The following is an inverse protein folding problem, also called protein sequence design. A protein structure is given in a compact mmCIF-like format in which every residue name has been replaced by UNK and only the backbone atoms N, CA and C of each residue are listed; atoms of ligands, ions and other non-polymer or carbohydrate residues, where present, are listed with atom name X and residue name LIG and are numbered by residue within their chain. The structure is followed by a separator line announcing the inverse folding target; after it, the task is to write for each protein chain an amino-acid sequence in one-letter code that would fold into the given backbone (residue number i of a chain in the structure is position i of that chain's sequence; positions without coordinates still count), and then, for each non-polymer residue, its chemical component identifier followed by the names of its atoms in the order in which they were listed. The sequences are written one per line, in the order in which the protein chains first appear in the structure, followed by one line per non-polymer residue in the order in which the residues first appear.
data_IF_489573666157
#
_entry.id   IF_489573666157
#
_cell.length_a   1.000
_cell.length_b   1.000
_cell.length_c   1.000
_cell.angle_alpha   90.00
_cell.angle_beta   90.00
_cell.angle_gamma   90.00
#
_symmetry.space_group_name_H-M   'P 1'
#
loop_
_entity.id
_entity.type
_entity.pdbx_description
1 polymer ?
#
# COMPACT_ATOMS: atom_id res chain seq x y z
N UNK A 1 -28.07 -30.30 19.54
CA UNK A 1 -28.05 -30.74 18.49
C UNK A 1 -28.53 -30.09 17.42
N UNK A 2 -28.62 -29.48 16.59
CA UNK A 2 -28.91 -28.67 15.78
C UNK A 2 -29.12 -28.92 14.33
N UNK A 3 -30.28 -29.55 13.52
CA UNK A 3 -30.60 -29.63 12.23
C UNK A 3 -30.10 -28.70 11.16
N UNK A 4 -28.73 -28.92 10.47
CA UNK A 4 -28.23 -28.04 9.32
C UNK A 4 -29.09 -27.88 8.31
N UNK A 5 -29.63 -28.94 7.65
CA UNK A 5 -30.23 -29.50 6.78
C UNK A 5 -30.57 -31.08 6.34
N UNK A 6 -31.47 -31.57 4.79
CA UNK A 6 -31.50 -32.29 4.41
C UNK A 6 -31.36 -32.78 3.35
N UNK A 7 -30.97 -34.06 3.16
CA UNK A 7 -30.44 -34.45 1.42
C UNK A 7 -31.90 -35.70 1.52
N UNK A 8 -32.32 -35.88 0.41
CA UNK A 8 -33.11 -36.77 0.10
C UNK A 8 -32.26 -37.96 -0.58
N UNK A 9 -32.88 -39.42 -0.08
CA UNK A 9 -31.82 -39.89 -0.39
C UNK A 9 -32.08 -41.08 -2.00
N UNK A 10 -31.25 -41.06 -2.61
CA UNK A 10 -31.61 -41.32 -4.07
C UNK A 10 -30.57 -42.65 -4.55
N UNK A 11 -30.18 -43.56 -3.32
CA UNK A 11 -29.70 -45.20 -3.42
C UNK A 11 -28.43 -44.66 -3.89
N UNK A 12 -27.47 -43.75 -3.80
CA UNK A 12 -26.01 -43.57 -3.74
C UNK A 12 -25.22 -44.36 -3.00
N UNK A 13 -24.34 -44.67 -3.16
CA UNK A 13 -23.13 -44.94 -1.97
C UNK A 13 -22.55 -44.04 -1.00
N UNK A 14 -22.41 -42.76 -1.50
CA UNK A 14 -21.95 -42.15 -0.85
C UNK A 14 -22.81 -40.61 -1.01
N UNK A 15 -22.78 -39.99 0.05
CA UNK A 15 -23.55 -38.88 0.07
C UNK A 15 -22.56 -37.42 0.55
N UNK A 16 -22.64 -36.79 -0.19
CA UNK A 16 -22.26 -35.35 0.21
C UNK A 16 -22.78 -33.84 0.21
N UNK A 17 -22.43 -33.21 1.27
CA UNK A 17 -22.61 -31.83 1.34
C UNK A 17 -21.68 -30.69 2.17
N UNK A 18 -22.35 -29.79 2.24
CA UNK A 18 -21.05 -28.56 2.76
C UNK A 18 -22.21 -28.23 4.27
N UNK A 19 -21.39 -28.27 4.98
CA UNK A 19 -22.22 -27.89 6.68
C UNK A 19 -20.98 -26.64 7.08
N UNK A 20 -21.93 -25.70 7.74
CA UNK A 20 -21.50 -24.70 8.49
C UNK A 20 -20.98 -24.78 9.81
N UNK A 21 -19.74 -24.73 10.46
CA UNK A 21 -19.21 -25.05 11.66
C UNK A 21 -20.16 -23.70 13.01
N UNK A 22 -20.02 -24.00 13.85
CA UNK A 22 -20.42 -23.10 14.91
C UNK A 22 -19.65 -22.08 15.00
N UNK A 23 -18.35 -22.17 14.98
CA UNK A 23 -17.34 -21.01 15.23
C UNK A 23 -15.91 -21.37 14.26
N UNK A 24 -15.70 -20.14 13.69
CA UNK A 24 -13.94 -20.21 13.08
C UNK A 24 -12.89 -20.20 14.09
N UNK A 25 -11.74 -21.22 13.84
CA UNK A 25 -11.17 -21.29 14.66
C UNK A 25 -10.22 -19.85 14.68
N UNK A 26 -9.86 -19.67 15.73
CA UNK A 26 -8.70 -18.95 15.83
C UNK A 26 -7.50 -18.99 15.57
N UNK A 27 -6.07 -18.39 15.63
CA UNK A 27 -4.50 -18.39 15.34
C UNK A 27 -4.11 -19.10 16.98
N UNK A 28 -4.97 -19.08 17.29
CA UNK A 28 -4.40 -19.59 19.12
C UNK A 28 -5.49 -20.57 19.33
N UNK A 29 -6.46 -21.04 18.91
CA UNK A 29 -6.99 -21.77 19.21
C UNK A 29 -8.12 -22.81 17.98
N UNK A 30 -8.25 -23.79 17.95
CA UNK A 30 -8.83 -24.39 17.02
C UNK A 30 -10.08 -25.34 17.77
N UNK A 31 -11.09 -24.63 17.50
CA UNK A 31 -12.58 -24.63 17.54
C UNK A 31 -13.32 -25.91 16.94
N UNK A 32 -13.45 -26.83 17.22
CA UNK A 32 -13.86 -28.24 16.19
C UNK A 32 -15.66 -28.20 16.76
N UNK A 33 -16.21 -28.48 15.82
CA UNK A 33 -17.69 -28.34 15.41
C UNK A 33 -17.99 -30.21 15.27
N UNK A 34 -19.04 -30.44 16.13
CA UNK A 34 -18.98 -32.36 15.88
C UNK A 34 -20.59 -32.19 15.01
N UNK A 35 -20.46 -33.29 14.25
CA UNK A 35 -21.40 -33.14 13.03
C UNK A 35 -21.92 -34.53 13.40
N UNK A 36 -22.98 -35.08 13.31
CA UNK A 36 -24.18 -36.15 13.07
C UNK A 36 -24.88 -36.54 11.94
N UNK A 37 -25.03 -37.30 11.72
CA UNK A 37 -25.60 -37.60 10.39
C UNK A 37 -26.78 -38.79 10.88
N UNK A 38 -28.23 -38.47 10.73
CA UNK A 38 -28.95 -39.39 11.16
C UNK A 38 -30.09 -39.61 9.64
N UNK A 39 -29.80 -40.53 9.23
CA UNK A 39 -30.35 -41.19 8.40
C UNK A 39 -32.26 -41.58 8.93
N UNK A 40 -33.28 -40.72 8.00
CA UNK A 40 -34.85 -41.09 8.26
C UNK A 40 -35.28 -42.23 7.36
N UNK A 41 -36.12 -43.36 8.14
CA UNK A 41 -36.20 -44.21 7.31
C UNK A 41 -37.92 -44.44 7.64
N UNK A 42 -38.52 -45.33 6.95
CA UNK A 42 -39.82 -44.83 7.02
C UNK A 42 -40.60 -45.86 8.03
N UNK A 43 -40.12 -46.35 9.13
CA UNK A 43 -40.20 -46.80 10.34
C UNK A 43 -39.38 -46.32 11.58
N UNK A 44 -39.10 -44.97 11.34
CA UNK A 44 -38.26 -44.34 12.03
C UNK A 44 -37.09 -43.47 12.23
N UNK A 45 -36.39 -42.84 12.85
CA UNK A 45 -35.00 -42.05 12.72
C UNK A 45 -33.58 -43.07 12.84
N UNK A 46 -32.63 -43.12 12.22
CA UNK A 46 -31.61 -43.83 12.66
C UNK A 46 -30.82 -43.13 12.74
N UNK A 47 -29.53 -43.33 13.73
CA UNK A 47 -28.55 -42.39 14.22
C UNK A 47 -27.84 -43.62 14.04
N UNK A 48 -26.32 -43.16 13.04
CA UNK A 48 -24.99 -43.92 12.96
C UNK A 48 -24.54 -44.06 14.37
N UNK A 49 -24.61 -45.43 14.57
CA UNK A 49 -23.95 -45.65 16.23
C UNK A 49 -22.41 -46.05 16.01
N UNK A 50 -21.47 -45.65 14.81
CA UNK A 50 -20.10 -45.77 15.19
C UNK A 50 -20.23 -44.59 15.79
N UNK A 51 -18.96 -44.74 16.53
CA UNK A 51 -18.33 -43.60 18.06
C UNK A 51 -17.60 -42.57 16.56
N UNK A 52 -17.01 -42.80 15.49
CA UNK A 52 -17.01 -41.90 14.45
C UNK A 52 -18.01 -40.69 14.35
N UNK A 53 -18.52 -39.87 15.08
CA UNK A 53 -18.87 -38.57 15.10
C UNK A 53 -17.73 -37.83 14.04
N UNK A 54 -18.27 -37.38 12.94
CA UNK A 54 -17.75 -36.26 12.60
C UNK A 54 -17.07 -34.85 12.96
N UNK A 55 -15.66 -34.77 13.31
CA UNK A 55 -15.45 -33.44 13.37
C UNK A 55 -14.92 -32.95 12.67
N UNK A 56 -14.99 -31.52 12.37
CA UNK A 56 -14.52 -30.27 11.67
C UNK A 56 -14.38 -29.16 12.28
N UNK A 57 -13.93 -28.60 11.90
CA UNK A 57 -13.32 -26.87 12.08
C UNK A 57 -13.37 -25.77 10.61
N UNK A 58 -13.65 -24.62 10.43
CA UNK A 58 -13.82 -23.56 9.83
C UNK A 58 -12.20 -22.45 9.96
N UNK A 59 -11.48 -21.68 9.19
CA UNK A 59 -10.48 -21.13 9.68
C UNK A 59 -11.54 -20.15 8.87
N UNK A 60 -11.37 -18.51 9.23
CA UNK A 60 -11.65 -17.46 8.83
C UNK A 60 -10.45 -17.25 7.83
N UNK A 61 -10.17 -17.49 6.46
CA UNK A 61 -9.19 -16.94 5.69
C UNK A 61 -10.28 -15.66 4.37
N UNK A 62 -11.12 -14.92 4.97
CA UNK A 62 -11.91 -14.33 4.24
C UNK A 62 -11.16 -12.93 4.41
N UNK A 63 -10.74 -11.89 3.69
CA UNK A 63 -9.70 -10.77 3.99
C UNK A 63 -11.23 -9.59 3.70
N UNK A 64 -11.08 -9.04 4.84
CA UNK A 64 -11.66 -7.35 4.80
C UNK A 64 -11.61 -7.30 4.06
N UNK A 65 -13.13 -5.93 4.05
CA UNK A 65 -12.73 -4.83 2.43
C UNK A 65 -11.58 -3.89 2.81
N UNK A 66 -11.39 -3.60 1.50
CA UNK A 66 -9.79 -2.07 1.64
C UNK A 66 -10.89 -1.13 1.67
N UNK A 67 -10.16 -0.30 2.84
CA UNK A 67 -10.57 1.06 3.20
C UNK A 67 -10.56 1.67 1.86
N UNK A 68 -11.18 2.88 1.31
CA UNK A 68 -11.06 3.89 0.63
C UNK A 68 -10.72 5.32 0.96
N UNK A 69 -9.04 5.58 0.61
CA UNK A 69 -8.96 7.14 0.90
C UNK A 69 -9.94 7.89 0.31
N UNK A 70 -10.18 9.32 0.92
CA UNK A 70 -10.65 10.03 0.92
C UNK A 70 -9.92 11.38 0.85
N UNK A 71 -9.24 11.52 2.11
CA UNK A 71 -8.07 12.67 1.51
C UNK A 71 -7.17 12.35 2.37
N UNK A 72 -6.16 13.06 1.85
CA UNK A 72 -4.56 13.10 2.41
C UNK A 72 -4.32 14.88 2.88
N UNK A 73 -4.57 15.59 3.91
CA UNK A 73 -4.39 16.80 4.00
C UNK A 73 -2.94 17.21 5.16
N UNK A 74 -2.54 18.50 4.80
CA UNK A 74 -1.54 18.39 5.80
C UNK A 74 -1.69 20.44 6.19
N UNK A 75 -1.43 20.31 7.63
CA UNK A 75 -1.60 21.79 8.45
C UNK A 75 -0.05 21.88 9.12
N UNK A 76 0.68 22.83 8.90
CA UNK A 76 2.34 22.88 8.38
C UNK A 76 2.76 21.94 8.49
N UNK A 77 3.81 20.97 9.62
CA UNK A 77 4.38 19.66 9.36
C UNK A 77 3.59 18.21 9.58
N UNK A 78 2.39 18.93 9.84
CA UNK A 78 1.10 17.55 10.29
C UNK A 78 0.32 17.52 9.16
N UNK A 79 0.41 15.95 9.07
CA UNK A 79 0.07 15.13 7.67
C UNK A 79 -1.65 14.82 8.96
N UNK A 80 -2.96 14.46 7.96
CA UNK A 80 -4.57 14.44 8.40
C UNK A 80 -4.58 13.35 6.95
N UNK A 81 -4.92 11.63 7.26
CA UNK A 81 -5.32 10.86 6.46
C UNK A 81 -6.83 10.73 6.80
N UNK A 82 -7.94 11.02 5.85
CA UNK A 82 -9.33 10.22 6.39
C UNK A 82 -9.61 9.13 4.91
N UNK A 83 -10.27 8.09 5.95
CA UNK A 83 -10.30 7.05 4.45
C UNK A 83 -12.07 6.66 5.33
N UNK A 84 -12.68 5.94 3.32
CA UNK A 84 -13.94 5.43 4.30
C UNK A 84 -14.36 3.56 4.80
N UNK A 85 -15.06 3.49 5.21
CA UNK A 85 -14.84 2.30 5.37
C UNK A 85 -16.59 1.68 6.10
N UNK A 86 -16.89 0.83 5.17
CA UNK A 86 -18.36 0.00 5.37
C UNK A 86 -17.91 -1.58 6.64
N UNK A 87 -18.29 -0.62 7.84
CA UNK A 87 -18.10 -1.48 8.82
C UNK A 87 -18.31 -2.97 8.78
N UNK A 88 -17.42 -4.06 8.99
CA UNK A 88 -18.04 -5.17 8.58
C UNK A 88 -18.19 -6.27 10.31
N UNK A 89 -18.72 -7.20 10.39
CA UNK A 89 -19.23 -7.89 12.06
C UNK A 89 -18.26 -8.48 12.86
N UNK A 90 -17.17 -8.77 11.78
CA UNK A 90 -15.67 -9.47 12.19
C UNK A 90 -14.39 -8.02 12.46
N UNK A 91 -15.09 -7.17 11.87
CA UNK A 91 -13.55 -5.44 12.11
C UNK A 91 -13.29 -5.18 13.60
N UNK A 92 -11.44 -6.11 13.48
CA UNK A 92 -11.11 -4.85 14.22
C UNK A 92 -10.38 -3.85 14.67
N UNK A 93 -9.86 -3.47 14.03
CA UNK A 93 -9.45 -2.43 13.48
C UNK A 93 -8.40 -2.16 11.99
N UNK A 94 -7.97 -0.67 11.93
CA UNK A 94 -7.60 -0.20 10.86
C UNK A 94 -5.50 -0.03 11.47
N UNK A 95 -4.91 -0.79 10.54
CA UNK A 95 -3.81 -0.50 10.24
C UNK A 95 -2.97 0.50 9.29
N UNK A 96 -2.61 1.30 10.26
CA UNK A 96 -1.35 2.55 9.18
C UNK A 96 -0.29 2.04 9.20
N UNK A 97 0.52 1.50 7.94
CA UNK A 97 2.10 1.36 8.16
C UNK A 97 2.50 2.24 6.87
N UNK A 98 3.33 2.63 7.50
CA UNK A 98 4.60 3.79 6.98
C UNK A 98 6.18 3.40 6.72
N UNK A 99 6.70 3.84 6.37
CA UNK A 99 8.49 3.43 5.98
C UNK A 99 8.99 2.92 7.41
N UNK A 100 8.24 3.85 8.34
CA UNK A 100 8.93 3.79 10.00
C UNK A 100 8.10 3.39 11.09
N UNK A 101 7.24 3.37 10.72
CA UNK A 101 5.96 3.27 11.80
C UNK A 101 4.70 2.30 11.36
N UNK A 102 4.16 1.54 12.45
CA UNK A 102 2.95 0.87 12.10
C UNK A 102 1.97 1.18 13.71
N UNK A 103 0.96 2.01 12.95
CA UNK A 103 0.23 2.37 13.95
C UNK A 103 -1.43 1.85 13.51
N UNK A 104 -2.17 1.36 14.81
CA UNK A 104 -3.48 0.69 14.39
C UNK A 104 -4.47 1.93 15.64
N UNK A 105 -5.59 1.90 14.74
CA UNK A 105 -6.74 2.74 15.11
C UNK A 105 -8.49 1.76 14.93
N UNK A 106 -9.08 2.34 15.21
CA UNK A 106 -10.57 2.23 15.04
C UNK A 106 -11.35 3.04 14.57
N UNK A 107 -10.60 4.28 14.57
CA UNK A 107 -11.08 5.96 14.02
C UNK A 107 -10.97 5.58 12.49
N UNK A 108 -11.82 6.28 11.50
CA UNK A 108 -11.38 6.24 10.03
C UNK A 108 -10.51 7.75 9.58
N UNK A 109 -9.56 8.02 10.06
CA UNK A 109 -9.00 9.44 10.59
C UNK A 109 -7.45 9.05 10.85
N UNK A 110 -6.67 9.12 10.55
CA UNK A 110 -4.66 9.12 11.43
C UNK A 110 -3.97 10.73 10.77
N UNK A 111 -3.52 11.31 11.90
CA UNK A 111 -2.53 11.84 11.96
C UNK A 111 -1.64 12.08 12.61
N UNK A 112 -0.22 12.16 11.78
CA UNK A 112 1.06 12.23 12.50
C UNK A 112 1.96 13.59 11.94
N UNK A 113 2.69 13.80 12.82
CA UNK A 113 3.72 15.11 12.48
C UNK A 113 4.87 14.27 11.63
N UNK A 114 5.01 14.89 10.20
CA UNK A 114 5.93 14.62 9.38
C UNK A 114 7.75 14.61 9.59
N UNK A 115 8.68 14.24 9.32
CA UNK A 115 10.08 14.08 9.61
C UNK A 115 10.86 14.09 8.38
N UNK A 116 10.45 14.46 7.53
CA UNK A 116 11.76 14.25 5.94
C UNK A 116 10.73 13.95 4.94
N UNK A 117 10.51 12.71 4.57
CA UNK A 117 10.01 12.00 3.75
C UNK A 117 9.52 10.73 4.18
N UNK A 118 8.02 10.28 4.11
CA UNK A 118 7.27 8.93 4.20
C UNK A 118 6.52 8.48 3.31
N UNK A 119 5.48 7.52 3.43
CA UNK A 119 4.72 6.67 2.88
C UNK A 119 3.82 6.25 3.36
N UNK A 120 2.64 5.97 3.76
CA UNK A 120 1.39 5.19 4.49
C UNK A 120 0.72 4.89 3.49
N UNK A 121 0.25 3.95 4.02
CA UNK A 121 -1.28 3.24 3.62
C UNK A 121 -1.82 2.33 4.78
N UNK A 122 -3.38 2.18 4.59
CA UNK A 122 -4.02 1.74 5.27
C UNK A 122 -4.69 0.34 4.80
N UNK A 123 -4.66 -0.79 5.74
CA UNK A 123 -5.43 -2.02 6.13
C UNK A 123 -6.37 -2.44 6.66
N UNK A 124 -7.83 -2.71 6.51
CA UNK A 124 -8.81 -3.43 7.79
C UNK A 124 -7.58 -4.83 7.97
N UNK A 125 -8.10 -4.68 9.35
CA UNK A 125 -7.86 -6.25 10.14
C UNK A 125 -9.06 -6.45 10.76
N UNK A 126 -9.54 -7.92 10.34
CA UNK A 126 -10.53 -8.58 10.79
C UNK A 126 -10.06 -9.17 12.72
N UNK A 127 -11.03 -10.26 13.55
CA UNK A 127 -11.38 -10.52 14.41
C UNK A 127 -9.61 -11.70 14.28
N UNK A 128 -9.70 -12.14 13.44
CA UNK A 128 -9.08 -13.25 13.04
C UNK A 128 -7.74 -13.22 12.09
N UNK A 129 -7.37 -11.86 11.86
CA UNK A 129 -5.79 -11.45 11.49
C UNK A 129 -6.01 -11.63 10.18
N UNK A 130 -6.92 -11.27 9.65
CA UNK A 130 -7.31 -11.39 7.62
C UNK A 130 -6.96 -10.13 8.02
N UNK A 131 -6.04 -9.59 6.79
CA UNK A 131 -5.80 -8.02 6.45
C UNK A 131 -6.45 -7.75 4.90
N UNK A 132 -6.83 -6.72 4.55
CA UNK A 132 -7.65 -6.13 3.70
C UNK A 132 -6.41 -6.09 2.44
N UNK A 133 -6.40 -5.77 1.38
CA UNK A 133 -5.58 -5.19 0.15
C UNK A 133 -4.94 -3.89 0.41
N UNK A 134 -4.05 -3.04 0.33
CA UNK A 134 -3.71 -1.63 0.69
C UNK A 134 -4.78 -0.83 0.23
N UNK A 135 -4.75 0.11 0.69
CA UNK A 135 -4.99 1.75 -0.29
C UNK A 135 -4.15 1.85 -0.91
N UNK A 136 -4.56 3.07 -1.69
CA UNK A 136 -3.37 3.71 -2.66
C UNK A 136 -2.41 4.24 -1.51
N UNK A 137 -1.35 4.20 -1.62
CA UNK A 137 -0.53 5.20 -1.24
C UNK A 137 -0.53 6.36 -1.02
N UNK A 138 -0.44 7.03 0.36
CA UNK A 138 0.33 8.65 0.53
C UNK A 138 1.69 9.01 0.55
N UNK A 139 2.49 8.96 -0.32
CA UNK A 139 3.94 9.85 -0.11
C UNK A 139 3.70 11.30 0.20
N UNK A 140 4.49 11.31 1.10
CA UNK A 140 4.71 12.70 1.44
C UNK A 140 6.17 13.08 2.40
N UNK A 141 6.67 14.35 1.37
CA UNK A 141 8.32 14.98 1.22
C UNK A 141 7.64 16.44 1.75
N UNK A 142 8.38 16.18 2.84
CA UNK A 142 8.75 17.84 3.47
C UNK A 142 9.71 18.66 2.17
N UNK A 143 9.60 19.86 1.99
CA UNK A 143 10.19 20.58 1.28
C UNK A 143 11.04 21.93 1.89
N UNK A 144 12.01 22.02 1.97
CA UNK A 144 12.44 23.62 2.39
C UNK A 144 12.35 24.70 1.17
N UNK A 145 12.43 25.90 1.76
CA UNK A 145 12.33 27.29 0.82
C UNK A 145 13.42 26.94 0.30
N UNK A 146 13.23 27.22 -2.06
CA UNK A 146 14.11 27.11 -2.71
C UNK A 146 14.05 25.79 -3.39
N UNK A 147 14.73 25.64 -3.79
CA UNK A 147 15.41 24.29 -4.72
C UNK A 147 15.26 22.73 -3.86
N UNK A 148 14.73 21.83 -4.22
CA UNK A 148 14.74 20.20 -3.39
C UNK A 148 14.97 19.22 -4.45
N UNK A 149 16.12 18.60 -4.20
CA UNK A 149 15.90 17.21 -5.05
C UNK A 149 15.21 15.70 -5.21
N UNK A 150 14.46 15.85 -5.62
CA UNK A 150 13.18 14.81 -4.80
C UNK A 150 12.81 13.72 -6.37
N UNK A 151 12.38 12.30 -5.81
CA UNK A 151 11.84 11.36 -6.43
C UNK A 151 10.67 11.01 -5.85
N UNK A 152 9.88 10.43 -7.07
CA UNK A 152 8.98 10.19 -7.01
C UNK A 152 8.83 8.43 -6.84
N UNK A 153 8.26 7.54 -5.97
CA UNK A 153 7.90 5.76 -5.96
C UNK A 153 6.63 5.72 -6.04
N UNK A 154 5.60 6.68 -5.76
CA UNK A 154 4.35 6.75 -5.27
C UNK A 154 3.67 8.12 -6.39
N UNK A 155 2.77 7.43 -7.43
CA UNK A 155 2.11 8.42 -8.53
C UNK A 155 0.94 7.93 -8.73
N UNK A 156 0.39 9.04 -9.08
CA UNK A 156 -1.17 8.59 -9.45
C UNK A 156 -0.81 8.20 -11.12
N UNK A 157 -2.48 7.58 -11.38
CA UNK A 157 -3.22 7.20 -12.79
C UNK A 157 -2.52 8.90 -13.88
N UNK A 158 -2.98 9.46 -13.49
CA UNK A 158 -2.76 11.08 -14.09
C UNK A 158 -1.49 11.51 -13.31
N UNK A 159 -0.44 11.17 -13.78
CA UNK A 159 0.68 11.41 -13.42
C UNK A 159 1.64 12.61 -13.94
N UNK A 160 0.36 14.06 -15.09
CA UNK A 160 0.62 15.17 -14.84
C UNK A 160 1.42 16.30 -13.82
N UNK A 161 2.02 16.91 -14.18
CA UNK A 161 2.51 17.82 -13.59
C UNK A 161 1.94 18.84 -12.95
N UNK A 162 0.46 19.30 -13.56
CA UNK A 162 -0.54 19.75 -12.35
C UNK A 162 -1.30 18.75 -11.54
N UNK A 163 -1.40 17.70 -11.47
CA UNK A 163 -1.83 16.55 -10.74
C UNK A 163 -1.17 16.26 -9.70
N UNK A 164 0.36 15.70 -10.08
CA UNK A 164 1.50 15.57 -9.13
C UNK A 164 1.37 16.60 -7.97
N UNK A 165 1.64 18.54 -8.72
CA UNK A 165 1.76 19.27 -7.74
C UNK A 165 0.93 20.12 -6.61
N UNK A 166 -0.33 19.27 -7.46
CA UNK A 166 -1.96 19.97 -6.71
C UNK A 166 -1.59 20.66 -5.24
N UNK A 167 -1.12 19.95 -4.37
CA UNK A 167 -1.06 19.69 -2.90
C UNK A 167 -0.36 20.82 -2.59
N UNK A 168 0.82 21.49 -3.08
CA UNK A 168 1.38 22.36 -3.20
C UNK A 168 1.28 23.52 -4.46
N UNK A 169 -0.10 23.76 -5.21
CA UNK A 169 -0.50 24.55 -5.81
C UNK A 169 -0.23 25.96 -5.35
N UNK A 170 0.37 27.14 -5.96
CA UNK A 170 0.63 28.17 -5.89
C UNK A 170 1.41 28.57 -5.12
N UNK A 171 2.37 27.58 -4.30
CA UNK A 171 4.00 27.44 -3.72
C UNK A 171 5.27 27.25 -4.30
N UNK A 172 4.33 26.26 -5.40
CA UNK A 172 6.14 25.85 -5.84
C UNK A 172 5.99 27.00 -7.28
N UNK A 173 7.08 26.99 -7.74
CA UNK A 173 7.39 28.01 -8.92
C UNK A 173 7.67 27.36 -10.03
N UNK A 174 8.50 25.94 -9.90
CA UNK A 174 9.30 25.28 -10.88
C UNK A 174 9.50 23.93 -10.35
N UNK A 175 9.68 23.50 -11.86
CA UNK A 175 10.04 21.76 -11.51
C UNK A 175 10.89 21.77 -12.70
N UNK A 176 11.97 21.03 -12.34
CA UNK A 176 13.31 20.91 -13.32
C UNK A 176 13.30 19.31 -13.43
N UNK A 177 13.38 18.27 -14.58
CA UNK A 177 14.04 17.01 -15.07
C UNK A 177 15.12 17.03 -15.34
N UNK A 178 15.68 16.11 -16.47
CA UNK A 178 16.42 15.91 -17.19
C UNK A 178 16.33 16.45 -18.40
N UNK A 179 16.59 17.59 -19.03
CA UNK A 179 16.47 18.08 -20.29
C UNK A 179 14.85 18.66 -20.18
N UNK A 180 14.02 18.76 -19.34
CA UNK A 180 12.91 19.43 -19.54
C UNK A 180 12.54 19.87 -17.96
N UNK A 181 11.68 21.11 -18.24
CA UNK A 181 11.55 22.13 -17.12
C UNK A 181 10.29 22.41 -17.25
N UNK A 182 9.10 22.91 -16.09
CA UNK A 182 7.97 23.65 -16.15
C UNK A 182 8.39 24.67 -15.29
N UNK A 183 7.14 25.48 -15.34
CA UNK A 183 7.26 26.92 -14.12
C UNK A 183 5.59 27.09 -14.35
N UNK A 184 5.33 27.14 -12.92
CA UNK A 184 4.28 28.06 -12.42
C UNK A 184 3.53 29.33 -12.79
N UNK A 185 2.65 29.42 -13.57
CA UNK A 185 2.23 30.95 -13.81
C UNK A 185 0.90 31.40 -13.25
N UNK A 186 0.79 32.38 -12.43
CA UNK A 186 -0.46 32.65 -11.71
C UNK A 186 -1.46 32.63 -13.13
N UNK A 187 -2.72 32.52 -12.77
CA UNK A 187 -4.23 32.47 -13.81
C UNK A 187 -4.08 31.29 -15.28
N UNK A 188 -2.29 30.84 -15.29
CA UNK A 188 -2.04 29.97 -16.59
C UNK A 188 -2.19 28.55 -16.75
N UNK A 189 -1.52 28.71 -14.95
CA UNK A 189 -0.71 27.05 -14.44
C UNK A 189 0.99 26.83 -15.03
N UNK A 190 1.06 24.98 -14.46
CA UNK A 190 2.61 24.52 -15.11
C UNK A 190 2.38 24.91 -16.83
N UNK A 191 3.78 25.74 -17.31
CA UNK A 191 3.93 25.86 -18.69
C UNK A 191 5.30 25.58 -18.75
N UNK A 192 6.01 24.44 -19.96
CA UNK A 192 6.99 24.12 -20.56
C UNK A 192 7.45 23.18 -21.06
N UNK A 193 8.42 21.93 -20.99
CA UNK A 193 8.24 20.65 -21.72
C UNK A 193 8.07 19.87 -20.82
N UNK A 194 8.27 19.93 -19.48
CA UNK A 194 7.36 18.74 -18.40
C UNK A 194 6.31 18.63 -18.12
N UNK A 195 6.26 17.91 -18.44
CA UNK A 195 4.14 17.58 -18.65
C UNK A 195 3.79 16.43 -17.59
N UNK A 196 4.98 15.54 -17.22
CA UNK A 196 4.29 14.20 -16.28
C UNK A 196 5.43 13.79 -15.69
N UNK A 197 5.42 13.36 -14.72
CA UNK A 197 6.59 12.97 -13.74
C UNK A 197 6.28 11.74 -14.00
N UNK A 198 7.67 10.77 -13.88
CA UNK A 198 7.96 9.83 -13.83
C UNK A 198 8.76 9.35 -12.63
N UNK A 199 8.53 7.79 -12.45
CA UNK A 199 9.34 7.50 -11.17
C UNK A 199 10.60 7.21 -11.30
N UNK A 200 11.44 6.71 -12.85
CA UNK A 200 12.79 6.86 -13.14
C UNK A 200 13.46 8.34 -13.20
N UNK A 201 13.20 9.05 -12.90
CA UNK A 201 13.40 10.71 -12.90
C UNK A 201 13.39 11.62 -11.78
N UNK A 202 14.27 11.88 -11.37
CA UNK A 202 14.11 13.00 -10.24
C UNK A 202 14.40 13.79 -10.99
N UNK A 203 13.94 14.83 -9.77
CA UNK A 203 13.21 16.46 -10.16
C UNK A 203 13.74 17.64 -8.95
N UNK A 204 14.41 18.63 -9.34
CA UNK A 204 14.56 19.88 -9.15
C UNK A 204 13.21 21.03 -8.50
N UNK A 205 12.53 20.46 -7.39
CA UNK A 205 11.15 21.13 -7.08
C UNK A 205 11.45 22.46 -6.53
N UNK A 206 11.20 23.58 -7.08
CA UNK A 206 11.32 24.81 -6.54
C UNK A 206 10.14 25.63 -5.54
N UNK A 207 10.24 25.70 -4.40
CA UNK A 207 9.16 26.25 -3.43
C UNK A 207 9.18 27.40 -3.21
N UNK A 208 8.27 28.72 -2.42
CA UNK A 208 8.44 29.89 -2.36
C UNK A 208 8.89 30.10 -0.84
N UNK A 209 8.21 28.92 -0.27
CA UNK A 209 8.18 28.49 1.63
C UNK A 209 8.60 27.16 1.87
N UNK A 210 8.48 27.17 3.32
CA UNK A 210 8.85 25.06 3.28
C UNK A 210 6.75 24.39 3.46
N UNK A 211 6.77 23.56 2.66
CA UNK A 211 5.72 23.17 2.31
C UNK A 211 6.17 21.54 2.71
N UNK A 212 4.41 20.82 2.17
CA UNK A 212 4.65 19.49 2.71
C UNK A 212 4.15 18.80 0.89
N UNK A 213 4.66 18.34 0.46
CA UNK A 213 4.20 17.64 -1.10
C UNK A 213 3.41 16.59 -0.70
N UNK A 214 2.06 16.27 -1.27
CA UNK A 214 1.21 15.08 -1.01
C UNK A 214 1.43 14.35 -2.12
N UNK A 215 1.12 13.10 -2.42
CA UNK A 215 1.10 12.47 -3.93
C UNK A 215 0.18 10.99 -3.10
N UNK A 216 -0.66 10.89 -3.78
CA UNK A 216 -1.52 9.56 -3.80
C UNK A 216 -1.71 9.27 -5.09
N UNK A 217 -1.34 7.28 -4.75
CA UNK A 217 -1.49 6.64 -5.90
C UNK A 217 -1.11 5.53 -5.78
N UNK A 218 -0.25 4.60 -6.75
CA UNK A 218 0.21 3.72 -6.54
C UNK A 218 1.60 3.37 -6.45
N UNK A 219 2.31 2.33 -5.49
CA UNK A 219 4.05 2.15 -5.62
C UNK A 219 4.26 1.64 -6.78
N UNK A 220 5.82 2.61 -7.60
CA UNK A 220 6.00 1.78 -8.65
C UNK A 220 6.60 0.89 -8.81
N UNK A 221 6.08 -0.40 -9.69
CA UNK A 221 7.26 -1.38 -9.42
C UNK A 221 8.53 -1.47 -9.26
N UNK A 222 8.94 -2.22 -8.98
CA UNK A 222 10.17 -2.56 -8.81
C UNK A 222 11.32 -3.48 -9.46
N UNK A 223 10.37 -3.82 -10.68
CA UNK A 223 11.66 -4.61 -12.01
C UNK A 223 10.91 -3.56 -12.96
N UNK A 224 10.80 -2.26 -13.13
CA UNK A 224 11.06 -1.45 -14.03
C UNK A 224 12.03 -1.11 -14.05
N UNK A 225 12.77 -1.05 -14.95
CA UNK A 225 14.16 -0.79 -15.17
C UNK A 225 14.34 1.20 -16.28
N UNK A 226 15.18 1.57 -15.65
CA UNK A 226 15.52 3.01 -15.88
C UNK A 226 16.35 2.89 -16.72
N UNK A 227 16.61 3.76 -18.12
CA UNK A 227 17.05 3.62 -19.21
C UNK A 227 17.98 5.15 -18.69
N UNK A 228 19.94 4.85 -18.88
CA UNK A 228 20.42 5.73 -18.73
C UNK A 228 21.10 5.21 -20.24
N UNK A 229 21.52 7.41 -19.96
CA UNK A 229 22.72 7.47 -21.48
C UNK A 229 24.00 7.90 -20.82
N UNK A 230 24.89 7.74 -21.83
CA UNK A 230 26.68 8.44 -21.50
C UNK A 230 25.99 9.69 -21.04
N UNK A 231 27.11 9.84 -19.98
CA UNK A 231 27.24 11.13 -19.46
C UNK A 231 26.21 11.52 -18.05
N UNK A 232 26.10 12.48 -17.64
CA UNK A 232 24.84 12.87 -16.23
C UNK A 232 23.59 12.25 -16.33
N UNK A 233 22.89 11.39 -15.89
CA UNK A 233 21.46 10.99 -15.80
C UNK A 233 21.03 11.98 -14.22
N UNK A 234 20.09 12.44 -14.19
CA UNK A 234 18.78 12.70 -13.60
C UNK A 234 18.13 11.69 -13.00
N UNK A 235 18.31 11.02 -12.00
CA UNK A 235 17.55 9.55 -11.84
C UNK A 235 17.21 9.22 -10.40
N UNK A 236 15.98 8.35 -10.32
CA UNK A 236 15.32 8.25 -9.16
C UNK A 236 15.94 6.97 -8.51
N UNK A 237 15.92 6.86 -7.10
CA UNK A 237 16.15 5.27 -6.80
C UNK A 237 15.09 5.05 -5.69
N UNK A 238 13.94 4.60 -6.01
CA UNK A 238 12.86 4.34 -5.54
C UNK A 238 12.86 2.93 -5.23
N UNK A 239 13.58 2.48 -4.84
CA UNK A 239 13.62 1.42 -4.20
C UNK A 239 15.15 1.20 -3.56
N UNK A 240 14.91 0.59 -2.32
CA UNK A 240 16.33 0.65 -1.02
C UNK A 240 16.58 -0.55 -0.91
N UNK A 241 17.35 -1.09 -1.18
CA UNK A 241 17.68 -2.70 -0.63
C UNK A 241 17.93 -2.73 1.02
N UNK A 242 18.36 -3.31 1.77
CA UNK A 242 18.86 -3.25 3.14
C UNK A 242 20.44 -2.79 3.19
N UNK A 243 21.22 -3.06 2.15
CA UNK A 243 22.32 -2.84 1.95
C UNK A 243 21.63 -1.24 0.54
N UNK A 244 22.11 -0.12 1.11
CA UNK A 244 21.91 0.88 0.55
C UNK A 244 22.73 1.85 0.10
N UNK A 245 23.79 1.22 0.58
CA UNK A 245 25.82 1.73 -0.02
C UNK A 245 25.49 2.12 -1.31
N UNK A 246 26.34 3.42 -1.77
CA UNK A 246 26.63 3.47 -2.92
C UNK A 246 26.93 2.49 -4.00
N UNK A 247 27.95 1.49 -3.54
CA UNK A 247 28.63 0.34 -4.36
C UNK A 247 27.56 -0.74 -4.58
N UNK A 248 26.45 -0.99 -3.34
CA UNK A 248 25.52 -1.93 -3.73
C UNK A 248 24.57 -1.19 -5.03
N UNK A 249 24.40 -0.25 -4.70
CA UNK A 249 23.04 0.37 -5.53
C UNK A 249 23.72 0.68 -6.84
N UNK A 250 25.02 0.92 -6.78
CA UNK A 250 25.50 1.64 -8.63
C UNK A 250 26.20 -0.18 -9.12
N UNK A 251 25.83 -1.20 -8.38
CA UNK A 251 26.55 -2.41 -8.54
C UNK A 251 26.21 -2.86 -10.30
N UNK A 252 25.10 -2.81 -10.61
CA UNK A 252 24.55 -2.99 -11.85
C UNK A 252 25.39 -1.98 -12.82
N UNK A 253 25.49 -1.23 -12.93
CA UNK A 253 26.33 -0.69 -13.74
C UNK A 253 27.99 -0.61 -14.06
N UNK A 254 28.39 -1.12 -13.00
CA UNK A 254 29.74 -1.39 -12.92
C UNK A 254 30.80 -0.66 -12.99
N UNK A 255 31.55 -0.59 -14.13
CA UNK A 255 32.35 0.09 -14.71
C UNK A 255 32.01 1.27 -15.25
N UNK A 256 30.78 1.23 -15.75
CA UNK A 256 29.95 2.45 -16.40
C UNK A 256 29.66 3.55 -15.62
N UNK A 257 28.84 3.19 -13.84
CA UNK A 257 29.24 4.24 -13.04
C UNK A 257 31.01 4.92 -12.80
N UNK A 258 30.85 6.33 -12.84
CA UNK A 258 32.20 7.12 -12.34
C UNK A 258 31.74 7.90 -11.08
N UNK A 259 30.41 7.76 -10.92
CA UNK A 259 30.28 8.60 -9.65
C UNK A 259 28.72 9.08 -9.44
N UNK A 260 28.07 9.76 -8.28
CA UNK A 260 26.80 10.41 -7.79
C UNK A 260 27.03 11.31 -7.15
N UNK A 261 25.63 12.07 -7.12
CA UNK A 261 25.48 13.29 -6.74
C UNK A 261 24.29 13.53 -6.28
N UNK A 262 23.97 13.97 -5.06
CA UNK A 262 22.58 14.13 -4.62
C UNK A 262 22.70 15.34 -4.05
N UNK A 263 21.61 15.99 -3.27
CA UNK A 263 21.58 17.27 -2.77
C UNK A 263 22.53 17.54 -1.93
N UNK A 264 23.48 18.18 -1.49
CA UNK A 264 24.74 19.04 -0.54
C UNK A 264 25.69 17.63 -0.76
N UNK A 265 25.64 16.42 -1.14
CA UNK A 265 26.18 15.47 -0.77
C UNK A 265 26.94 14.68 -2.79
N UNK A 266 28.13 13.95 -2.92
CA UNK A 266 28.69 13.36 -3.69
C UNK A 266 29.98 12.01 -3.55
N UNK A 267 29.78 11.47 -4.23
CA UNK A 267 30.76 10.34 -4.13
C UNK A 267 31.27 9.90 -5.60
N UNK A 268 32.13 9.72 -5.44
CA UNK A 268 33.55 9.58 -6.84
C UNK A 268 33.86 8.13 -7.06
N UNK A 269 34.16 7.52 -7.97
CA UNK A 269 34.46 6.09 -8.02
C UNK A 269 36.14 5.97 -8.13
N UNK A 270 36.94 5.92 -6.87
CA UNK A 270 38.35 5.50 -7.84
C UNK A 270 38.47 4.66 -7.99
N UNK A 271 39.62 4.62 -8.80
CA UNK A 271 40.26 3.43 -9.81
C UNK A 271 41.24 3.06 -9.00
N UNK A 272 41.23 1.51 -7.83
CA UNK A 272 42.42 1.61 -7.47
C UNK A 272 43.33 0.54 -8.30
#
# INVERSE_FOLDING_TARGET
WTSLHSIAAYGSETYQTVAETLNNATETDTIYTEFRIIASMNEGNYVSLDDENGFGYSVDNIHPATPELTSAEHEDMDVSLNWQYELEEDFAYHRITSLNSIDNTISNEHSFTLDGHDEHWVNSVDYNGNYSDNTESIMSMALGQGANLRSFNVLPDDNSITNVMASIEGNATGVIGEGVAANYMEDIGWMGSLDEITSCGAYWLIVNEEDILLTTGYPTDRTIPCELHAGANLISFYVFPEDNSVTNMLSSLGDNATGIIGEGVAASKING
#
